data_IF_094272020823
#
_entry.id   IF_094272020823
#
_cell.length_a   1.000
_cell.length_b   1.000
_cell.length_c   1.000
_cell.angle_alpha   90.00
_cell.angle_beta   90.00
_cell.angle_gamma   90.00
#
_symmetry.space_group_name_H-M   'P 1'
#
loop_
_entity.id
_entity.type
_entity.pdbx_description
1 polymer ?
#
# COMPACT_ATOMS: atom_id res chain seq x y z
N UNK A 1 -36.25 -46.10 -18.80
CA UNK A 1 -36.16 -45.27 -17.70
C UNK A 1 -34.53 -45.60 -17.01
N UNK A 2 -34.52 -46.57 -16.35
CA UNK A 2 -33.24 -47.07 -15.47
C UNK A 2 -32.26 -46.59 -16.56
N UNK A 3 -32.26 -47.33 -17.74
CA UNK A 3 -30.53 -47.11 -18.96
C UNK A 3 -30.26 -45.57 -19.03
N UNK A 4 -31.07 -44.23 -18.61
CA UNK A 4 -31.00 -43.27 -18.79
C UNK A 4 -30.20 -42.20 -17.70
N UNK A 5 -30.96 -42.70 -16.46
CA UNK A 5 -30.47 -42.47 -15.43
C UNK A 5 -28.95 -42.92 -15.01
N UNK A 6 -28.78 -43.85 -15.52
CA UNK A 6 -27.35 -44.78 -15.22
C UNK A 6 -26.46 -43.82 -16.27
N UNK A 7 -26.73 -43.53 -17.28
CA UNK A 7 -26.21 -42.33 -18.41
C UNK A 7 -25.70 -41.39 -17.54
N UNK A 8 -26.88 -40.59 -16.67
CA UNK A 8 -26.79 -39.42 -16.12
C UNK A 8 -25.76 -39.58 -14.92
N UNK A 9 -25.97 -40.77 -14.40
CA UNK A 9 -24.77 -40.86 -13.00
C UNK A 9 -23.72 -41.00 -13.13
N UNK A 10 -23.20 -41.81 -14.48
CA UNK A 10 -21.92 -41.89 -15.07
C UNK A 10 -21.36 -40.43 -15.59
N UNK A 11 -22.11 -39.41 -15.93
CA UNK A 11 -21.32 -38.12 -16.38
C UNK A 11 -20.93 -37.33 -15.20
N UNK A 12 -21.46 -37.44 -13.78
CA UNK A 12 -21.83 -36.57 -13.08
C UNK A 12 -21.02 -37.03 -12.20
N UNK A 13 -20.79 -38.61 -12.06
CA UNK A 13 -19.41 -39.05 -11.12
C UNK A 13 -18.34 -39.24 -11.95
N UNK A 14 -18.60 -39.36 -13.40
CA UNK A 14 -17.00 -38.84 -14.39
C UNK A 14 -16.28 -37.87 -13.94
N UNK A 15 -17.13 -36.40 -14.34
CA UNK A 15 -17.15 -35.36 -14.07
C UNK A 15 -16.74 -34.51 -12.59
N UNK A 16 -17.64 -35.32 -11.31
CA UNK A 16 -16.62 -34.67 -10.25
C UNK A 16 -15.43 -35.50 -10.01
N UNK A 17 -14.55 -36.59 -10.65
CA UNK A 17 -13.40 -37.68 -10.54
C UNK A 17 -12.31 -37.23 -11.28
N UNK A 18 -13.00 -36.31 -12.59
CA UNK A 18 -11.92 -35.69 -13.43
C UNK A 18 -11.88 -34.52 -12.53
N UNK A 19 -12.62 -33.88 -11.88
CA UNK A 19 -12.24 -32.13 -11.32
C UNK A 19 -11.46 -32.49 -9.48
N UNK A 20 -11.83 -33.57 -9.41
CA UNK A 20 -11.15 -34.21 -8.18
C UNK A 20 -9.70 -34.31 -8.41
N UNK A 21 -9.73 -35.28 -9.28
CA UNK A 21 -8.29 -35.26 -9.92
C UNK A 21 -7.12 -34.40 -10.28
N UNK A 22 -8.16 -33.25 -10.78
CA UNK A 22 -7.06 -31.36 -11.59
C UNK A 22 -6.58 -31.27 -10.10
N UNK A 23 -7.90 -30.94 -9.04
CA UNK A 23 -7.48 -30.17 -8.23
C UNK A 23 -6.72 -30.65 -7.16
N UNK A 24 -6.52 -31.85 -6.73
CA UNK A 24 -5.27 -32.62 -6.29
C UNK A 24 -3.91 -32.79 -7.29
N UNK A 25 -4.27 -33.19 -8.50
CA UNK A 25 -2.88 -32.25 -9.17
C UNK A 25 -2.22 -30.87 -9.01
N UNK A 26 -2.89 -30.15 -8.86
CA UNK A 26 -2.62 -28.83 -8.56
C UNK A 26 -2.05 -28.54 -7.20
N UNK A 27 -0.80 -28.15 -6.75
CA UNK A 27 -0.12 -28.16 -6.03
C UNK A 27 -0.68 -26.87 -5.03
N UNK A 28 -0.84 -27.61 -3.96
CA UNK A 28 -1.98 -26.69 -2.84
C UNK A 28 -0.69 -26.20 -2.28
N UNK A 29 -0.66 -24.63 -3.19
CA UNK A 29 0.33 -23.56 -2.01
C UNK A 29 -0.81 -23.17 -0.98
N UNK A 30 0.14 -23.95 0.34
CA UNK A 30 -0.82 -23.45 1.38
C UNK A 30 -0.38 -21.97 1.53
N UNK A 31 -1.94 -20.98 1.26
CA UNK A 31 -1.81 -19.46 1.60
C UNK A 31 -0.93 -19.17 3.21
N UNK A 32 0.01 -19.14 3.68
CA UNK A 32 1.12 -19.14 4.95
C UNK A 32 0.59 -17.47 5.11
N UNK A 33 -0.67 -17.80 5.78
CA UNK A 33 -1.50 -16.34 6.54
C UNK A 33 -0.24 -15.58 6.85
N UNK A 34 0.00 -14.59 6.57
CA UNK A 34 0.91 -13.22 6.84
C UNK A 34 0.87 -13.10 8.30
N UNK A 35 1.43 -13.52 9.15
CA UNK A 35 1.19 -13.48 10.78
C UNK A 35 0.55 -11.58 10.80
N UNK A 36 -0.58 -11.83 11.20
CA UNK A 36 -1.44 -10.49 11.90
C UNK A 36 -0.29 -9.70 13.00
N UNK A 37 0.29 -9.00 12.02
CA UNK A 37 1.30 -7.88 13.15
C UNK A 37 0.63 -7.35 14.14
N UNK A 38 0.34 -7.73 15.11
CA UNK A 38 -0.16 -7.31 16.40
C UNK A 38 1.44 -6.88 16.78
N UNK A 39 1.79 -5.82 16.72
CA UNK A 39 2.78 -5.20 17.48
C UNK A 39 2.34 -4.95 19.14
N UNK A 40 1.86 -5.88 19.68
CA UNK A 40 1.68 -5.59 21.05
C UNK A 40 3.38 -4.71 21.95
N UNK A 41 2.75 -4.79 23.29
CA UNK A 41 4.07 -4.34 23.76
C UNK A 41 5.15 -4.96 24.56
N UNK A 42 5.14 -6.23 24.25
CA UNK A 42 6.12 -7.52 24.12
C UNK A 42 6.27 -7.82 22.94
N UNK A 43 6.42 -6.99 21.83
CA UNK A 43 7.30 -7.54 20.48
C UNK A 43 8.87 -7.49 21.01
N UNK A 44 9.43 -8.40 19.93
CA UNK A 44 10.78 -8.32 19.89
C UNK A 44 11.68 -7.64 19.15
N UNK A 45 12.99 -6.83 19.04
CA UNK A 45 13.57 -6.59 18.01
C UNK A 45 13.60 -7.27 16.77
N UNK A 46 13.80 -8.50 16.42
CA UNK A 46 13.68 -9.31 15.52
C UNK A 46 12.29 -9.17 14.54
N UNK A 47 11.08 -9.26 15.80
CA UNK A 47 9.91 -9.25 14.79
C UNK A 47 9.53 -7.64 14.42
N UNK A 48 9.94 -6.63 15.03
CA UNK A 48 10.12 -5.76 14.57
C UNK A 48 10.80 -5.25 12.96
N UNK A 49 12.17 -5.91 12.47
CA UNK A 49 13.07 -5.85 11.57
C UNK A 49 11.79 -6.61 10.75
N UNK A 50 11.41 -7.87 11.07
CA UNK A 50 11.26 -8.74 10.01
C UNK A 50 9.41 -7.87 9.69
N UNK A 51 8.77 -7.31 10.24
CA UNK A 51 8.09 -6.66 10.20
C UNK A 51 8.31 -5.32 9.65
N UNK A 52 9.45 -4.79 9.73
CA UNK A 52 9.98 -3.62 8.87
C UNK A 52 10.18 -3.84 7.58
N UNK A 53 10.67 -4.96 7.44
CA UNK A 53 11.27 -5.29 5.90
C UNK A 53 9.83 -5.53 5.05
N UNK A 54 8.55 -6.18 5.67
CA UNK A 54 7.12 -6.04 4.94
C UNK A 54 6.93 -5.25 4.59
N UNK A 55 6.98 -3.89 5.08
CA UNK A 55 6.45 -2.19 5.12
C UNK A 55 7.58 -1.98 4.32
N UNK A 56 8.32 -1.83 4.24
CA UNK A 56 9.46 -1.51 3.47
C UNK A 56 8.75 -1.75 1.84
N UNK A 57 9.15 -3.53 1.75
CA UNK A 57 9.07 -4.06 0.05
C UNK A 57 7.52 -3.68 0.05
N UNK A 58 6.50 -3.70 0.89
CA UNK A 58 5.16 -3.34 0.56
C UNK A 58 4.73 -2.28 0.77
N UNK A 59 3.53 -2.36 1.83
CA UNK A 59 2.87 -0.54 1.58
C UNK A 59 3.53 0.43 1.52
N UNK A 60 5.25 0.53 2.43
CA UNK A 60 5.88 1.58 2.43
C UNK A 60 6.48 2.43 0.64
N UNK A 61 6.50 1.33 0.02
CA UNK A 61 7.07 1.19 -1.40
C UNK A 61 8.40 1.26 -1.81
N UNK A 62 9.55 1.54 -0.63
CA UNK A 62 10.27 2.56 -0.09
C UNK A 62 11.23 2.16 -1.50
N UNK A 63 11.50 0.88 -1.90
CA UNK A 63 12.40 0.53 -2.73
C UNK A 63 12.25 0.93 -4.29
N UNK A 64 11.45 1.43 -4.19
CA UNK A 64 10.61 1.96 -5.60
C UNK A 64 11.50 3.30 -6.33
N UNK A 65 11.77 4.41 -4.87
CA UNK A 65 12.80 5.55 -4.47
C UNK A 65 14.10 5.44 -4.21
N UNK A 66 14.40 3.98 -2.95
CA UNK A 66 15.56 4.32 -2.15
C UNK A 66 16.51 2.44 -2.63
N UNK A 67 15.92 2.19 -4.09
CA UNK A 67 16.93 0.90 -4.06
C UNK A 67 17.92 0.74 -4.75
N UNK A 68 18.16 1.95 -5.96
CA UNK A 68 19.36 2.12 -7.00
C UNK A 68 20.50 3.17 -6.59
N UNK A 69 19.83 4.08 -5.14
CA UNK A 69 20.78 5.41 -5.17
C UNK A 69 20.42 6.71 -6.27
N UNK A 70 19.72 5.91 -7.64
CA UNK A 70 19.53 7.16 -8.58
C UNK A 70 18.19 8.32 -8.30
N UNK A 71 17.18 7.77 -7.59
CA UNK A 71 15.94 8.91 -7.36
C UNK A 71 16.09 9.50 -5.87
N UNK A 72 16.56 8.42 -5.33
CA UNK A 72 16.75 8.98 -3.40
C UNK A 72 17.92 8.09 -3.01
N UNK A 73 18.40 8.13 -2.08
CA UNK A 73 19.76 7.70 -1.58
C UNK A 73 19.17 6.37 -0.96
N UNK A 74 20.47 5.21 -1.57
CA UNK A 74 20.45 3.80 -1.34
C UNK A 74 20.10 3.76 0.44
N UNK A 75 19.33 2.55 0.59
CA UNK A 75 19.12 2.15 2.36
C UNK A 75 19.82 1.17 2.35
N UNK A 76 19.67 0.05 1.54
CA UNK A 76 20.07 -1.23 1.65
C UNK A 76 21.05 -1.91 1.85
N UNK A 77 21.92 -1.07 0.68
CA UNK A 77 23.23 -1.31 0.39
C UNK A 77 24.86 -0.59 0.32
N UNK A 78 24.81 0.09 -0.42
CA UNK A 78 25.79 0.91 -0.13
C UNK A 78 25.21 2.71 -0.87
N UNK A 79 25.18 3.84 -0.45
CA UNK A 79 24.65 4.97 -0.95
C UNK A 79 26.27 5.78 -1.13
N UNK A 80 26.67 5.59 -2.35
CA UNK A 80 28.29 6.59 -2.57
C UNK A 80 29.43 6.33 -2.02
N UNK A 81 29.24 4.83 -1.28
CA UNK A 81 30.63 4.52 -0.37
C UNK A 81 30.48 4.99 1.26
N UNK A 82 29.04 5.44 1.74
CA UNK A 82 28.55 5.85 3.00
C UNK A 82 27.78 4.46 3.65
N UNK A 83 27.82 3.08 2.62
CA UNK A 83 27.48 2.02 3.51
C UNK A 83 26.07 2.23 3.23
N UNK A 84 25.34 0.85 4.21
CA UNK A 84 23.95 0.64 4.01
C UNK A 84 23.53 2.11 5.07
N UNK A 85 21.95 2.05 5.33
CA UNK A 85 21.58 3.31 6.24
C UNK A 85 21.49 3.26 7.96
N UNK A 86 21.54 1.98 8.14
CA UNK A 86 21.51 1.52 10.12
C UNK A 86 23.16 1.84 10.19
N UNK A 87 24.01 1.80 8.70
CA UNK A 87 25.57 1.95 9.44
C UNK A 87 25.57 3.69 9.90
N UNK A 88 24.98 4.30 9.31
CA UNK A 88 25.20 5.63 8.61
C UNK A 88 23.80 6.84 9.61
N UNK A 89 23.14 6.34 9.77
CA UNK A 89 21.57 7.01 10.53
C UNK A 89 22.63 7.45 11.42
N UNK A 90 23.25 6.79 12.31
CA UNK A 90 23.71 8.06 13.67
C UNK A 90 24.66 9.20 13.56
N UNK A 91 25.17 9.30 12.57
CA UNK A 91 26.10 10.16 12.15
C UNK A 91 25.28 10.97 11.20
N UNK A 92 24.73 11.25 10.55
CA UNK A 92 24.19 12.21 10.07
C UNK A 92 23.12 13.09 10.40
N UNK A 93 22.70 13.32 11.66
CA UNK A 93 22.88 14.56 12.26
C UNK A 93 23.14 14.75 13.52
N UNK A 94 23.82 15.65 14.16
CA UNK A 94 24.77 16.10 15.46
C UNK A 94 23.84 15.97 16.25
N UNK A 95 23.72 15.15 17.86
CA UNK A 95 22.97 14.88 18.35
C UNK A 95 21.61 14.11 18.29
N UNK A 96 21.61 13.84 17.08
CA UNK A 96 20.42 12.60 17.53
C UNK A 96 21.01 11.51 17.33
N UNK A 97 20.24 10.36 17.72
CA UNK A 97 20.40 8.84 17.62
C UNK A 97 19.60 8.47 16.16
N UNK A 98 20.35 7.21 16.01
CA UNK A 98 19.39 6.71 14.68
C UNK A 98 17.49 6.48 14.34
N UNK A 99 17.25 6.22 15.59
CA UNK A 99 15.90 6.26 15.37
C UNK A 99 15.37 7.65 15.77
N UNK A 100 15.16 8.61 16.22
CA UNK A 100 15.40 9.67 15.62
C UNK A 100 15.70 10.78 14.21
N UNK A 101 16.40 10.53 13.88
CA UNK A 101 16.96 10.69 12.70
C UNK A 101 15.83 10.32 11.80
N UNK A 102 16.08 8.89 12.01
CA UNK A 102 14.70 8.36 10.83
C UNK A 102 13.40 8.41 10.98
N UNK A 103 12.79 8.57 12.27
CA UNK A 103 11.85 8.97 12.51
C UNK A 103 11.09 10.41 11.82
N UNK A 104 12.47 11.40 12.09
CA UNK A 104 12.08 12.78 11.68
C UNK A 104 12.16 12.85 10.36
N UNK A 105 12.60 11.90 9.68
CA UNK A 105 13.29 11.84 8.23
C UNK A 105 11.53 11.19 7.62
N UNK A 106 11.35 10.39 8.22
CA UNK A 106 9.48 10.31 7.65
C UNK A 106 8.51 10.97 7.90
N UNK A 107 8.68 11.58 9.04
CA UNK A 107 7.77 12.78 9.16
C UNK A 107 8.06 13.96 8.11
N UNK A 108 9.19 14.45 8.46
CA UNK A 108 9.49 15.69 7.66
C UNK A 108 10.49 15.46 6.57
N UNK A 109 10.22 14.87 5.80
CA UNK A 109 11.40 14.29 4.74
C UNK A 109 12.40 15.51 4.03
N UNK A 110 11.47 16.45 4.18
CA UNK A 110 12.81 18.22 3.71
C UNK A 110 13.70 18.29 4.53
N UNK A 111 13.13 18.33 5.82
CA UNK A 111 14.46 18.53 6.80
C UNK A 111 16.24 18.01 6.78
N UNK A 112 16.26 16.85 5.78
CA UNK A 112 17.47 16.15 5.69
C UNK A 112 17.72 15.65 4.51
N UNK A 113 17.19 16.11 3.35
CA UNK A 113 17.80 16.25 2.22
C UNK A 113 19.07 16.07 2.05
N UNK A 114 19.42 14.51 1.34
CA UNK A 114 20.98 14.19 1.31
C UNK A 114 21.34 14.94 0.00
N UNK A 115 22.62 15.08 0.20
CA UNK A 115 23.43 16.00 -1.28
C UNK A 115 23.04 15.51 -2.56
N UNK A 116 21.93 16.13 -3.62
CA UNK A 116 22.27 15.76 -4.95
C UNK A 116 20.98 14.75 -5.24
N UNK A 117 20.15 15.16 -4.04
CA UNK A 117 18.78 14.56 -4.23
C UNK A 117 17.69 15.54 -4.43
N UNK A 118 16.68 15.30 -4.88
CA UNK A 118 15.51 16.13 -4.43
C UNK A 118 14.14 15.70 -3.41
N UNK A 119 13.77 16.98 -2.98
CA UNK A 119 12.92 16.82 -1.90
C UNK A 119 11.73 16.40 -2.20
N UNK A 120 11.80 14.81 -2.92
CA UNK A 120 10.15 14.40 -3.46
C UNK A 120 9.68 13.14 -2.46
N UNK A 121 10.35 12.91 -1.78
CA UNK A 121 9.88 11.75 -0.33
C UNK A 121 8.51 12.41 0.07
N UNK A 122 7.76 11.44 0.05
CA UNK A 122 6.43 11.61 0.59
C UNK A 122 6.57 12.22 2.04
N UNK A 123 5.55 12.06 2.77
CA UNK A 123 5.47 12.23 4.64
C UNK A 123 4.69 11.18 4.55
N UNK A 124 6.01 10.09 5.06
CA UNK A 124 5.57 8.57 5.34
C UNK A 124 4.48 8.20 6.32
N UNK A 125 4.67 9.27 7.86
CA UNK A 125 3.71 9.18 8.81
C UNK A 125 2.58 9.45 8.71
N UNK A 126 1.90 10.12 7.45
CA UNK A 126 0.59 10.56 7.06
C UNK A 126 0.42 8.93 6.27
N UNK A 127 0.80 8.11 5.55
CA UNK A 127 1.09 6.61 5.11
C UNK A 127 0.78 5.75 5.46
N UNK A 128 1.28 5.75 6.19
CA UNK A 128 2.03 4.08 7.45
C UNK A 128 1.22 4.43 9.12
N UNK A 129 1.29 3.52 9.56
CA UNK A 129 0.04 3.75 11.20
C UNK A 129 1.78 3.86 11.87
N UNK A 130 1.72 4.52 13.40
CA UNK A 130 2.58 4.62 13.83
C UNK A 130 3.27 2.85 13.84
N UNK A 131 2.53 1.72 14.35
CA UNK A 131 3.36 0.99 14.26
C UNK A 131 4.35 0.49 12.95
N UNK A 132 3.84 0.62 11.82
CA UNK A 132 4.57 0.21 10.70
C UNK A 132 5.94 1.24 10.35
N UNK A 133 5.64 2.32 11.08
CA UNK A 133 7.10 3.64 11.17
C UNK A 133 7.63 2.84 11.98
N UNK A 134 7.57 2.29 13.15
CA UNK A 134 8.60 1.99 14.36
C UNK A 134 9.05 1.09 13.63
N UNK A 135 7.95 0.27 12.88
CA UNK A 135 8.58 -1.51 12.62
C UNK A 135 9.91 -1.09 11.40
N UNK A 136 9.20 -0.15 10.41
CA UNK A 136 10.16 0.42 9.43
C UNK A 136 11.62 0.78 9.57
N UNK A 137 11.52 1.43 10.45
CA UNK A 137 12.83 2.08 11.46
C UNK A 137 13.75 1.23 12.08
N UNK A 138 13.10 0.25 12.61
CA UNK A 138 13.82 -1.22 13.24
C UNK A 138 14.47 -1.67 12.30
N UNK A 139 14.09 -1.39 10.99
CA UNK A 139 14.44 -2.61 9.66
C UNK A 139 15.52 -2.22 9.20
N UNK A 140 15.37 0.11 9.37
CA UNK A 140 16.32 0.40 8.35
C UNK A 140 17.35 0.43 9.54
N UNK A 141 17.53 0.60 11.01
CA UNK A 141 18.52 0.41 11.64
C UNK A 141 19.10 -0.87 11.40
N UNK A 142 18.07 -1.93 11.16
CA UNK A 142 19.38 -3.44 10.89
C UNK A 142 19.81 -3.71 9.60
N UNK A 143 19.88 -2.62 9.06
CA UNK A 143 20.80 -2.41 7.67
C UNK A 143 22.28 -1.60 8.17
N UNK A 144 23.01 -2.89 8.43
CA UNK A 144 24.31 -2.97 9.11
C UNK A 144 24.54 -1.67 10.60
N UNK A 145 23.50 -1.47 11.21
CA UNK A 145 23.51 -1.16 12.19
C UNK A 145 23.18 -1.66 13.69
N UNK A 146 22.78 -1.38 14.97
CA UNK A 146 21.98 -2.17 15.93
C UNK A 146 20.94 -1.21 16.01
N UNK A 147 19.93 -2.07 16.24
CA UNK A 147 18.37 -1.63 16.39
C UNK A 147 18.33 -1.39 17.96
N UNK A 148 17.77 -0.30 17.85
CA UNK A 148 17.32 0.58 19.10
C UNK A 148 16.12 0.90 19.46
N UNK A 149 14.80 0.90 18.50
CA UNK A 149 13.71 0.44 18.47
C UNK A 149 13.44 -0.36 19.73
N UNK A 150 12.70 0.02 20.56
CA UNK A 150 11.92 -1.11 21.84
C UNK A 150 10.43 -0.55 21.77
N UNK A 151 9.49 -1.64 22.35
CA UNK A 151 8.35 -1.76 22.41
C UNK A 151 7.70 -0.07 23.20
N UNK A 152 8.86 0.38 24.12
CA UNK A 152 8.36 1.85 24.63
C UNK A 152 7.96 2.82 23.54
N UNK A 153 8.89 3.17 22.30
CA UNK A 153 8.89 3.97 21.21
C UNK A 153 7.61 3.61 20.50
N UNK A 154 6.84 2.73 20.48
CA UNK A 154 5.83 2.34 19.65
C UNK A 154 4.54 2.85 20.45
N UNK A 155 3.80 4.13 20.02
CA UNK A 155 2.68 4.56 21.03
C UNK A 155 1.69 3.37 21.12
N UNK A 156 1.24 3.15 22.37
CA UNK A 156 0.19 2.24 22.10
C UNK A 156 -0.91 2.36 22.18
N UNK A 157 -1.64 1.16 21.34
CA UNK A 157 -3.09 1.61 20.62
C UNK A 157 -4.10 2.57 21.41
N UNK A 158 -3.77 4.00 21.08
CA UNK A 158 -4.46 5.24 21.45
C UNK A 158 -5.79 4.69 20.56
N UNK A 159 -6.46 4.05 20.64
CA UNK A 159 -8.27 4.18 20.04
C UNK A 159 -8.03 4.62 18.79
N UNK A 160 -7.92 3.54 17.90
CA UNK A 160 -8.64 3.04 16.32
C UNK A 160 -8.07 1.62 15.99
N UNK A 161 -8.55 0.73 16.89
CA UNK A 161 -8.51 -0.60 16.66
C UNK A 161 -8.05 -1.42 15.76
N UNK A 162 -7.22 -1.86 14.94
CA UNK A 162 -7.21 -3.03 13.97
C UNK A 162 -7.37 -4.16 14.86
N UNK A 163 -7.89 -4.89 14.38
CA UNK A 163 -7.97 -6.09 14.30
C UNK A 163 -6.94 -7.23 12.84
N UNK A 164 -6.72 -8.13 13.14
CA UNK A 164 -5.53 -8.17 12.09
C UNK A 164 -5.81 -8.68 10.82
N UNK A 165 -4.96 -8.25 9.66
CA UNK A 165 -5.48 -8.66 8.17
C UNK A 165 -5.12 -9.92 8.01
N UNK A 166 -6.15 -10.72 7.41
CA UNK A 166 -5.75 -11.29 6.24
C UNK A 166 -6.33 -10.77 5.12
N UNK A 167 -5.59 -10.99 4.04
CA UNK A 167 -6.13 -10.11 3.03
C UNK A 167 -7.50 -11.10 2.48
N UNK A 168 -8.39 -10.98 2.48
CA UNK A 168 -9.92 -11.38 2.02
C UNK A 168 -10.56 -10.48 1.16
N UNK A 169 -11.28 -10.40 0.33
CA UNK A 169 -11.97 -8.77 -0.59
C UNK A 169 -12.68 -8.08 0.42
N UNK A 170 -12.73 -8.28 1.72
CA UNK A 170 -13.09 -7.82 2.49
C UNK A 170 -12.19 -7.35 3.52
N UNK A 171 -10.68 -7.02 3.39
CA UNK A 171 -9.85 -6.36 4.85
C UNK A 171 -9.97 -4.93 4.49
N UNK A 172 -9.67 -4.18 5.70
CA UNK A 172 -9.81 -2.38 5.86
C UNK A 172 -9.98 -1.73 4.40
N UNK A 173 -8.82 -2.22 3.56
CA UNK A 173 -8.37 -1.45 2.08
C UNK A 173 -7.81 -0.12 2.53
N UNK A 174 -7.69 0.21 1.54
CA UNK A 174 -7.63 1.89 1.93
C UNK A 174 -7.71 2.84 2.73
N UNK A 175 -7.50 3.86 3.63
CA UNK A 175 -8.21 4.71 4.39
C UNK A 175 -8.86 4.05 5.33
N UNK A 176 -8.08 2.94 6.01
CA UNK A 176 -8.45 2.06 7.23
C UNK A 176 -9.99 1.61 7.62
N UNK A 177 -10.51 1.47 6.08
CA UNK A 177 -11.96 0.50 6.21
C UNK A 177 -12.83 1.55 6.28
N UNK A 178 -12.54 2.66 5.92
CA UNK A 178 -13.57 3.72 6.41
C UNK A 178 -14.17 3.74 5.30
N UNK A 179 -15.39 3.93 4.41
CA UNK A 179 -16.19 3.94 3.29
C UNK A 179 -16.99 5.26 3.02
N UNK A 180 -16.34 6.21 3.76
CA UNK A 180 -16.25 7.72 3.46
C UNK A 180 -15.46 8.15 2.42
N UNK A 181 -16.50 8.22 1.55
CA UNK A 181 -15.55 8.51 -0.03
C UNK A 181 -14.69 10.05 -0.17
N UNK A 182 -14.77 11.08 0.62
CA UNK A 182 -13.59 11.98 1.26
C UNK A 182 -12.33 11.46 1.80
N UNK A 183 -12.47 10.81 2.59
CA UNK A 183 -11.38 9.90 3.78
C UNK A 183 -10.77 9.16 2.42
N UNK A 184 -11.62 8.54 1.65
CA UNK A 184 -11.09 7.41 0.47
C UNK A 184 -9.76 8.83 -0.54
N UNK A 185 -10.93 9.50 -1.13
CA UNK A 185 -10.14 10.48 -2.04
C UNK A 185 -8.55 11.07 -1.25
N UNK A 186 -8.92 11.16 -0.10
CA UNK A 186 -7.68 11.57 0.46
C UNK A 186 -6.99 10.89 0.65
N UNK A 187 -7.01 9.42 1.48
CA UNK A 187 -6.12 9.02 1.32
C UNK A 187 -5.35 8.04 0.22
N UNK A 188 -6.64 7.74 -0.98
CA UNK A 188 -6.08 7.66 -2.09
C UNK A 188 -5.23 9.12 -3.23
N UNK A 189 -5.03 10.16 -2.44
CA UNK A 189 -4.27 11.05 -2.84
C UNK A 189 -4.94 11.63 -4.28
N UNK A 190 -6.08 11.14 -4.77
CA UNK A 190 -6.71 11.56 -6.05
C UNK A 190 -6.35 13.36 -6.13
N UNK A 191 -6.86 14.05 -4.99
CA UNK A 191 -6.42 15.26 -5.37
C UNK A 191 -5.30 16.11 -5.31
N UNK A 192 -3.98 14.96 -5.63
CA UNK A 192 -2.33 15.09 -5.86
C UNK A 192 -2.55 15.35 -7.51
N UNK A 193 -3.44 14.72 -8.57
CA UNK A 193 -3.76 15.09 -9.83
C UNK A 193 -4.95 15.45 -9.89
N UNK A 194 -5.67 15.42 -9.12
CA UNK A 194 -7.53 15.52 -9.99
C UNK A 194 -7.97 16.98 -9.20
N UNK A 195 -8.97 17.85 -10.16
CA UNK A 195 -9.15 18.58 -8.95
C UNK A 195 -10.92 18.20 -8.51
N UNK A 196 -11.86 18.32 -7.85
CA UNK A 196 -12.96 18.18 -7.00
C UNK A 196 -13.66 19.06 -6.38
N UNK A 197 -14.58 19.93 -6.61
CA UNK A 197 -15.00 20.52 -5.92
C UNK A 197 -14.92 22.22 -5.66
N UNK A 198 -13.38 23.06 -6.78
CA UNK A 198 -12.54 23.87 -6.32
C UNK A 198 -11.42 23.17 -5.22
N UNK A 199 -10.98 21.96 -5.20
CA UNK A 199 -10.04 21.44 -4.25
C UNK A 199 -9.04 20.35 -4.79
N UNK A 200 -7.93 20.35 -4.79
CA UNK A 200 -6.83 19.59 -5.58
C UNK A 200 -5.83 20.51 -6.79
N UNK A 201 -5.48 19.42 -7.69
CA UNK A 201 -4.75 20.37 -8.91
C UNK A 201 -5.35 20.01 -10.29
N UNK A 202 -4.70 20.66 -11.33
CA UNK A 202 -5.53 20.43 -12.45
C UNK A 202 -4.39 19.97 -13.15
N UNK A 203 -4.12 18.57 -12.92
CA UNK A 203 -2.86 17.50 -13.77
C UNK A 203 -3.58 16.90 -14.39
N UNK A 204 -4.88 16.06 -14.33
CA UNK A 204 -5.59 15.35 -14.10
C UNK A 204 -6.85 15.89 -14.85
N UNK A 205 -8.28 15.26 -15.26
CA UNK A 205 -8.89 15.89 -15.68
C UNK A 205 -10.03 16.26 -14.25
N UNK A 206 -10.66 17.46 -14.26
CA UNK A 206 -11.58 17.66 -13.34
C UNK A 206 -12.62 16.62 -13.21
N UNK A 207 -12.84 16.32 -11.94
CA UNK A 207 -13.86 15.14 -11.57
C UNK A 207 -15.31 15.85 -10.65
N UNK A 208 -15.40 17.45 -11.13
CA UNK A 208 -16.16 18.28 -10.04
C UNK A 208 -17.82 17.64 -10.36
N UNK A 209 -17.49 17.12 -11.86
CA UNK A 209 -18.74 17.15 -12.78
C UNK A 209 -18.82 15.91 -13.20
N UNK A 210 -18.01 14.77 -12.95
CA UNK A 210 -17.99 13.66 -13.47
C UNK A 210 -18.80 12.71 -13.49
N UNK A 211 -19.47 12.68 -12.79
CA UNK A 211 -21.27 12.40 -12.76
C UNK A 211 -22.20 12.56 -14.05
N UNK A 212 -22.19 14.01 -14.76
CA UNK A 212 -22.35 14.12 -15.49
C UNK A 212 -22.16 13.90 -16.75
N UNK A 213 -20.54 13.71 -16.86
CA UNK A 213 -20.13 12.47 -17.86
C UNK A 213 -20.18 11.20 -18.22
N UNK A 214 -20.15 10.84 -16.89
CA UNK A 214 -19.72 9.16 -16.64
C UNK A 214 -20.44 8.39 -15.81
N UNK A 215 -21.10 7.34 -16.01
CA UNK A 215 -22.27 6.57 -15.20
C UNK A 215 -21.28 5.51 -13.94
N UNK A 216 -21.78 4.88 -13.41
CA UNK A 216 -21.16 4.32 -12.36
C UNK A 216 -20.59 3.23 -12.51
N UNK A 217 -20.84 2.74 -13.50
CA UNK A 217 -19.93 1.44 -14.03
C UNK A 217 -18.48 1.83 -14.88
N UNK A 218 -18.72 3.13 -15.98
CA UNK A 218 -17.73 3.35 -16.42
C UNK A 218 -17.01 4.07 -15.54
N UNK A 219 -16.87 4.83 -14.75
CA UNK A 219 -16.22 5.22 -13.35
C UNK A 219 -15.50 4.63 -12.36
N UNK A 220 -15.91 3.40 -11.74
CA UNK A 220 -15.42 1.92 -11.64
C UNK A 220 -14.61 1.65 -12.82
N UNK A 221 -14.80 1.03 -14.30
CA UNK A 221 -13.60 0.92 -14.92
C UNK A 221 -12.13 1.51 -14.89
N UNK A 222 -12.57 2.55 -14.89
CA UNK A 222 -11.34 3.60 -14.62
C UNK A 222 -10.69 3.56 -13.80
N UNK A 223 -10.86 3.09 -12.31
CA UNK A 223 -10.26 3.52 -11.52
C UNK A 223 -9.79 2.21 -11.26
N UNK A 224 -10.60 0.87 -11.92
CA UNK A 224 -10.02 -0.21 -12.11
C UNK A 224 -8.73 -0.20 -13.28
N UNK A 225 -9.31 0.35 -14.56
CA UNK A 225 -8.35 -0.03 -15.87
C UNK A 225 -8.00 1.72 -15.77
N UNK A 226 -7.72 2.52 -15.53
CA UNK A 226 -7.30 3.92 -16.19
C UNK A 226 -6.34 3.69 -17.49
N UNK A 227 -5.83 2.68 -18.13
CA UNK A 227 -5.64 2.83 -19.58
C UNK A 227 -7.01 2.38 -20.33
N UNK A 228 -7.48 1.88 -19.98
CA UNK A 228 -8.87 1.65 -21.00
C UNK A 228 -9.70 2.92 -21.75
N UNK A 229 -9.06 3.76 -21.58
CA UNK A 229 -9.41 4.95 -22.53
C UNK A 229 -9.20 6.34 -21.90
N UNK A 230 -8.62 7.19 -23.30
CA UNK A 230 -7.96 8.42 -22.33
C UNK A 230 -8.86 10.18 -22.23
N UNK A 231 -8.62 10.56 -21.47
CA UNK A 231 -9.72 11.78 -21.74
C UNK A 231 -9.31 12.46 -22.56
N UNK A 232 -10.11 13.06 -23.74
CA UNK A 232 -9.64 14.21 -24.44
C UNK A 232 -8.80 15.24 -23.99
N UNK A 233 -7.38 15.85 -24.46
CA UNK A 233 -6.50 16.38 -24.01
C UNK A 233 -5.58 15.66 -22.59
N UNK A 234 -5.37 14.29 -22.72
CA UNK A 234 -4.66 13.98 -21.77
C UNK A 234 -4.12 12.63 -22.14
N UNK A 235 -3.79 12.67 -23.72
CA UNK A 235 -3.11 11.79 -24.08
C UNK A 235 -1.67 11.78 -24.00
N UNK A 236 -0.74 12.85 -23.36
CA UNK A 236 0.41 12.88 -23.17
C UNK A 236 0.23 12.21 -21.67
N UNK A 237 0.03 12.14 -20.95
CA UNK A 237 -0.28 11.84 -19.33
C UNK A 237 -1.17 10.70 -19.05
N UNK A 238 -1.27 9.79 -20.40
CA UNK A 238 -1.68 8.58 -20.06
C UNK A 238 -0.51 7.55 -19.34
N UNK A 239 -1.20 6.55 -18.37
CA UNK A 239 -0.29 5.69 -17.47
C UNK A 239 0.21 6.65 -16.04
N UNK A 240 -0.22 8.09 -16.27
CA UNK A 240 -0.09 8.65 -14.44
C UNK A 240 -1.35 8.32 -13.13
N UNK A 241 -2.37 8.27 -13.93
CA UNK A 241 -2.91 7.25 -13.31
C UNK A 241 -2.99 6.11 -12.55
N UNK A 242 -2.30 5.73 -11.04
CA UNK A 242 -2.05 4.02 -10.83
C UNK A 242 -2.77 3.30 -11.00
N UNK A 243 -2.48 2.18 -11.31
CA UNK A 243 -3.18 0.73 -11.68
C UNK A 243 -3.46 0.19 -10.76
N UNK A 244 -2.78 0.34 -9.32
CA UNK A 244 -2.86 -0.35 -8.08
C UNK A 244 -3.88 0.43 -7.04
N UNK A 245 -5.25 1.22 -7.65
CA UNK A 245 -6.56 1.03 -6.69
C UNK A 245 -7.46 -0.06 -6.71
N UNK A 246 -7.23 -0.93 -8.36
CA UNK A 246 -8.32 -2.40 -7.66
C UNK A 246 -7.84 -3.46 -6.85
N UNK A 247 -6.41 -2.71 -6.18
CA UNK A 247 -5.96 -4.09 -5.35
C UNK A 247 -5.70 -3.40 -3.87
N UNK A 248 -5.21 -1.57 -4.15
CA UNK A 248 -5.82 -0.80 -3.10
C UNK A 248 -7.14 -0.49 -2.31
N UNK A 249 -7.97 -0.74 -3.00
CA UNK A 249 -9.42 -0.24 -2.43
C UNK A 249 -10.02 -1.64 -2.31
N UNK A 250 -10.97 -1.76 -1.32
CA UNK A 250 -11.79 -2.88 -1.23
C UNK A 250 -13.07 -2.53 -1.75
N UNK A 251 -13.95 -3.67 -2.02
CA UNK A 251 -15.03 -3.81 -2.74
C UNK A 251 -16.07 -2.49 -2.42
N UNK A 252 -15.86 -2.63 -0.74
CA UNK A 252 -17.03 -1.65 -0.27
C UNK A 252 -16.53 -0.01 -0.43
N UNK A 253 -15.40 -0.23 -0.90
CA UNK A 253 -14.88 1.45 -0.68
C UNK A 253 -15.00 1.79 -2.33
N UNK A 254 -14.19 0.87 -3.03
CA UNK A 254 -14.73 1.04 -4.68
C UNK A 254 -15.82 1.58 -4.68
N UNK A 255 -16.82 0.84 -4.24
CA UNK A 255 -18.13 0.75 -4.73
C UNK A 255 -18.69 2.44 -3.72
N UNK A 256 -18.40 2.75 -2.73
CA UNK A 256 -18.73 4.02 -1.90
C UNK A 256 -18.14 5.13 -3.00
N UNK A 257 -16.89 5.22 -3.45
CA UNK A 257 -16.00 6.09 -4.38
C UNK A 257 -16.68 6.17 -5.55
N UNK A 258 -17.33 5.12 -6.11
CA UNK A 258 -18.03 5.26 -7.74
C UNK A 258 -19.34 5.87 -7.54
N UNK A 259 -20.32 5.69 -6.62
CA UNK A 259 -21.08 6.22 -6.15
C UNK A 259 -21.44 7.48 -6.09
N UNK A 260 -20.43 8.05 -4.75
CA UNK A 260 -19.77 9.72 -4.56
C UNK A 260 -19.92 10.10 -6.27
N UNK A 261 -18.65 9.47 -7.05
CA UNK A 261 -18.45 10.34 -8.17
C UNK A 261 -19.57 10.39 -9.07
N UNK A 262 -19.92 9.01 -9.02
CA UNK A 262 -21.39 9.23 -10.21
C UNK A 262 -22.33 10.24 -9.90
N UNK A 263 -22.80 10.24 -8.34
CA UNK A 263 -23.56 11.34 -8.16
C UNK A 263 -23.37 12.61 -8.15
N UNK A 264 -21.79 13.25 -8.39
CA UNK A 264 -21.66 14.46 -8.71
C UNK A 264 -21.50 15.08 -10.13
N UNK A 265 -22.76 15.73 -10.25
CA UNK A 265 -23.11 16.00 -11.59
C UNK A 265 -22.68 18.04 -11.64
#
# INVERSE_FOLDING_TARGET
MWATNLKVVGVVLGTLALYTLIANKIPQVQSEVPQTLTLGANVTPEQLVAAGEKVFNGIGGCPTCHGLGTRAPNLLTDEKGEGPIGARCGKREPGKSCKQYLFESLDQPGAYVVKGYQPIMPVMTKQLSPQQIWAVIAFLESQGGTVDVTASDIPAEGGAGAPGVSPGPTGPGLAGGSTDPKVIIQAAGCLACHKLDGQGQVIAPDLTHVGSRRNAESIRKKILDPTSSIAKGYEKLAGIMPKTFGTMLNAAQLEALVQYLAAHK
#
